data_IF_125930787426
#
_entry.id   IF_125930787426
#
_cell.length_a   1.000
_cell.length_b   1.000
_cell.length_c   1.000
_cell.angle_alpha   90.00
_cell.angle_beta   90.00
_cell.angle_gamma   90.00
#
_symmetry.space_group_name_H-M   'P 1'
#
loop_
_entity.id
_entity.type
_entity.pdbx_description
1 polymer ?
#
# COMPACT_ATOMS: atom_id res chain seq x y z
N UNK A 1 -5.68 12.32 13.44
CA UNK A 1 -5.10 12.68 12.01
C UNK A 1 -3.39 13.83 12.30
N UNK A 2 -3.68 15.07 12.35
CA UNK A 2 -2.72 15.65 12.23
C UNK A 2 -1.67 15.44 13.50
N UNK A 3 -2.05 15.28 14.60
CA UNK A 3 -0.42 15.16 15.67
C UNK A 3 0.13 13.67 15.13
N UNK A 4 -0.65 12.66 15.00
CA UNK A 4 0.23 11.67 14.05
C UNK A 4 1.06 11.54 12.95
N UNK A 5 0.58 12.53 12.24
CA UNK A 5 1.21 12.62 11.02
C UNK A 5 2.23 13.77 11.13
N UNK A 6 2.22 14.74 12.39
CA UNK A 6 3.37 15.15 12.47
C UNK A 6 4.51 14.54 13.26
N UNK A 7 4.31 13.69 14.02
CA UNK A 7 4.87 12.51 14.66
C UNK A 7 5.88 11.67 13.80
N UNK A 8 5.24 10.91 12.88
CA UNK A 8 5.76 10.06 11.95
C UNK A 8 6.27 10.59 10.92
N UNK A 9 6.27 11.73 10.62
CA UNK A 9 6.86 12.34 9.74
C UNK A 9 8.37 13.44 10.21
N UNK A 10 8.59 13.29 11.82
CA UNK A 10 9.72 13.96 12.19
C UNK A 10 10.42 12.68 12.38
N UNK A 11 10.27 11.60 12.42
CA UNK A 11 10.70 9.89 13.14
C UNK A 11 10.84 9.26 11.82
N UNK A 12 10.16 9.13 11.02
CA UNK A 12 10.11 8.10 9.76
C UNK A 12 10.43 8.28 8.44
N UNK A 13 10.11 9.59 8.49
CA UNK A 13 10.81 9.85 7.08
C UNK A 13 11.74 9.97 6.63
N UNK A 14 12.78 10.14 7.04
CA UNK A 14 14.11 9.85 6.58
C UNK A 14 14.54 8.47 6.40
N UNK A 15 14.30 7.67 7.54
CA UNK A 15 14.07 5.91 7.10
C UNK A 15 13.44 5.73 5.74
N UNK A 16 12.34 5.85 5.76
CA UNK A 16 11.28 5.60 4.06
C UNK A 16 12.00 5.90 3.10
N UNK A 17 12.27 7.13 2.98
CA UNK A 17 13.47 7.88 1.84
C UNK A 17 14.45 6.82 1.46
N UNK A 18 15.25 7.07 2.75
CA UNK A 18 16.78 5.86 2.47
C UNK A 18 16.07 4.05 1.94
N UNK A 19 15.15 3.92 2.76
CA UNK A 19 14.58 2.20 2.35
C UNK A 19 14.35 2.41 0.69
N UNK A 20 13.33 3.35 0.51
CA UNK A 20 13.20 3.67 -1.30
C UNK A 20 13.98 3.71 -2.13
N UNK A 21 14.90 4.64 -1.74
CA UNK A 21 16.12 4.65 -2.42
C UNK A 21 17.47 3.89 -2.73
N UNK A 22 17.64 2.78 -1.82
CA UNK A 22 18.41 1.64 -1.72
C UNK A 22 17.59 0.52 -2.14
N UNK A 23 16.50 0.38 -2.34
CA UNK A 23 15.44 -0.67 -3.11
C UNK A 23 14.98 -0.16 -4.54
N UNK A 24 15.60 1.12 -4.87
CA UNK A 24 14.81 1.32 -6.39
C UNK A 24 13.89 0.64 -6.41
N UNK A 25 12.60 0.81 -6.05
CA UNK A 25 11.41 0.22 -6.95
C UNK A 25 11.24 0.55 -8.49
N UNK A 26 10.51 -0.21 -8.90
CA UNK A 26 9.95 0.09 -10.30
C UNK A 26 8.25 0.53 -10.00
N UNK A 27 7.81 -0.28 -8.29
CA UNK A 27 6.22 -0.22 -8.02
C UNK A 27 6.62 0.00 -6.91
N UNK A 28 5.64 0.53 -5.91
CA UNK A 28 5.53 0.54 -4.36
C UNK A 28 4.73 -0.11 -4.33
N UNK A 29 4.25 -1.43 -3.00
CA UNK A 29 2.79 -1.67 -2.99
C UNK A 29 3.12 -1.48 -1.24
N UNK A 30 1.83 -0.92 -0.37
CA UNK A 30 1.64 -0.81 0.91
C UNK A 30 0.58 -1.54 1.06
N UNK A 31 0.89 -2.43 2.04
CA UNK A 31 0.06 -3.68 3.08
C UNK A 31 0.09 -3.31 4.52
N UNK A 32 -0.07 -1.93 4.73
CA UNK A 32 -0.26 -2.06 6.17
C UNK A 32 -0.80 -0.09 6.38
N UNK A 33 -1.74 0.02 7.16
CA UNK A 33 -2.56 1.02 7.67
C UNK A 33 -1.76 2.49 7.09
N UNK A 34 -0.67 2.49 8.61
CA UNK A 34 0.39 3.57 8.27
C UNK A 34 1.05 3.60 7.58
N UNK A 35 1.23 3.57 6.63
CA UNK A 35 2.41 3.21 5.49
C UNK A 35 1.75 3.93 4.55
N UNK A 36 1.05 4.69 3.95
CA UNK A 36 0.37 5.61 3.14
C UNK A 36 1.03 6.65 3.17
N UNK A 37 0.61 7.77 3.76
CA UNK A 37 1.47 8.65 3.76
C UNK A 37 3.26 9.40 3.59
N UNK A 38 3.50 8.50 4.44
CA UNK A 38 4.84 8.92 4.56
C UNK A 38 5.67 8.46 3.50
N UNK A 39 5.06 7.34 3.18
CA UNK A 39 6.17 6.42 1.80
C UNK A 39 5.56 7.26 0.90
N UNK A 40 4.63 7.65 0.66
CA UNK A 40 3.79 8.81 -0.60
C UNK A 40 4.95 9.62 -0.79
N UNK A 41 5.01 10.44 0.40
CA UNK A 41 5.90 11.75 0.20
C UNK A 41 6.68 11.43 -0.23
N UNK A 42 7.72 10.30 0.72
CA UNK A 42 9.09 10.09 0.40
C UNK A 42 9.15 9.56 -0.99
N UNK A 43 8.09 9.01 -1.64
CA UNK A 43 8.42 8.49 -3.01
C UNK A 43 8.76 9.75 -4.33
N UNK A 44 7.44 10.59 -4.04
CA UNK A 44 7.07 11.53 -4.56
C UNK A 44 8.60 12.42 -4.37
N UNK A 45 9.13 13.00 -3.23
CA UNK A 45 10.39 13.27 -3.52
C UNK A 45 11.53 12.93 -3.95
N UNK A 46 11.67 11.30 -4.37
CA UNK A 46 12.73 10.74 -4.45
C UNK A 46 12.11 11.05 -6.63
N UNK A 47 11.21 11.10 -6.61
CA UNK A 47 10.99 10.96 -8.00
C UNK A 47 11.28 12.54 -8.54
N UNK A 48 11.08 13.28 -7.83
CA UNK A 48 11.32 14.81 -7.87
C UNK A 48 13.23 14.83 -8.04
N UNK A 49 13.53 14.48 -7.42
CA UNK A 49 15.14 14.62 -7.59
C UNK A 49 15.49 13.67 -8.57
N UNK A 50 15.05 12.71 -9.59
CA UNK A 50 15.56 11.86 -10.29
C UNK A 50 16.31 10.75 -9.67
N UNK A 51 16.04 10.42 -8.62
CA UNK A 51 16.35 9.41 -8.06
C UNK A 51 15.70 7.89 -7.73
N UNK A 52 14.78 7.88 -8.14
CA UNK A 52 14.19 6.56 -8.71
C UNK A 52 14.19 5.80 -10.07
N UNK A 53 14.16 4.77 -10.16
CA UNK A 53 14.56 3.91 -11.57
C UNK A 53 13.61 4.94 -12.60
N UNK A 54 11.95 4.76 -12.39
CA UNK A 54 11.23 5.32 -13.50
C UNK A 54 11.52 7.04 -13.64
N UNK A 55 12.10 7.36 -13.00
CA UNK A 55 12.34 8.76 -13.20
C UNK A 55 13.48 8.95 -13.87
N UNK A 56 14.67 8.13 -13.79
CA UNK A 56 15.85 7.86 -14.51
C UNK A 56 15.67 7.64 -15.53
N UNK A 57 14.80 6.70 -15.93
CA UNK A 57 14.42 6.22 -17.59
C UNK A 57 13.15 7.32 -17.86
N UNK A 58 12.83 8.46 -17.66
CA UNK A 58 12.44 9.37 -17.78
C UNK A 58 10.48 8.64 -18.28
N UNK A 59 10.42 8.02 -16.96
CA UNK A 59 8.80 7.51 -17.38
C UNK A 59 8.15 7.75 -16.22
N UNK A 60 8.74 8.95 -15.59
CA UNK A 60 8.23 9.88 -14.50
C UNK A 60 7.69 9.03 -13.47
N UNK A 61 6.72 9.26 -12.77
CA UNK A 61 6.52 8.95 -11.19
C UNK A 61 6.42 7.43 -10.83
N UNK A 62 6.63 7.01 -10.14
CA UNK A 62 6.82 5.90 -9.55
C UNK A 62 5.42 5.15 -9.09
N UNK A 63 5.23 4.20 -9.38
CA UNK A 63 3.25 3.73 -9.01
C UNK A 63 3.33 3.19 -7.32
N UNK A 64 2.66 3.68 -6.92
CA UNK A 64 2.35 3.36 -5.52
C UNK A 64 0.99 2.99 -5.53
N UNK A 65 0.96 2.07 -4.98
CA UNK A 65 -0.40 1.31 -4.87
C UNK A 65 -0.96 0.32 -3.41
N UNK A 66 -1.86 0.46 -2.85
CA UNK A 66 -2.54 0.23 -1.27
C UNK A 66 -2.98 -1.14 -1.15
N UNK A 67 -2.81 -1.81 -0.75
CA UNK A 67 -3.77 -3.63 -0.30
C UNK A 67 -4.42 -3.29 0.53
N UNK A 68 -5.55 -3.21 0.59
CA UNK A 68 -6.36 -3.24 2.10
C UNK A 68 -6.06 -4.75 2.63
N UNK A 69 -5.61 -4.72 3.76
CA UNK A 69 -5.55 -6.50 4.62
C UNK A 69 -7.12 -6.32 5.75
N UNK A 70 -7.82 -5.69 5.37
CA UNK A 70 -8.68 -5.58 6.85
C UNK A 70 -10.22 -6.24 6.06
N UNK A 71 -10.48 -7.30 7.14
CA UNK A 71 -11.45 -7.73 6.78
C UNK A 71 -13.10 -7.12 6.50
N UNK A 72 -13.21 -5.91 7.25
CA UNK A 72 -14.41 -5.79 7.12
C UNK A 72 -14.67 -3.87 7.78
N UNK A 73 -13.77 -3.90 9.14
CA UNK A 73 -14.02 -2.67 9.66
C UNK A 73 -12.09 -2.14 9.42
N UNK A 74 -12.46 -1.25 8.07
CA UNK A 74 -10.68 -0.97 7.78
C UNK A 74 -10.80 0.60 8.29
N UNK A 75 -9.34 0.77 8.89
CA UNK A 75 -9.02 1.86 9.32
C UNK A 75 -9.07 3.14 8.14
N UNK A 76 -9.11 4.03 8.30
CA UNK A 76 -9.35 5.48 7.99
C UNK A 76 -7.67 5.27 7.05
N UNK A 77 -7.25 5.72 7.45
CA UNK A 77 -5.50 5.29 7.32
C UNK A 77 -5.09 4.67 6.33
N UNK A 78 -5.84 3.74 5.62
CA UNK A 78 -6.01 2.97 4.45
C UNK A 78 -5.96 3.42 3.54
N UNK A 79 -6.74 4.97 3.10
CA UNK A 79 -7.04 5.76 2.17
C UNK A 79 -6.45 6.98 2.05
N UNK A 80 -5.64 6.70 0.82
CA UNK A 80 -5.04 8.00 0.75
C UNK A 80 -4.81 8.08 -1.17
N UNK A 81 -5.56 9.45 -1.53
CA UNK A 81 -6.09 9.75 -2.60
C UNK A 81 -4.93 9.83 -3.34
N UNK A 82 -3.57 10.27 -3.01
CA UNK A 82 -2.34 10.15 -3.73
C UNK A 82 -1.75 8.63 -4.53
N UNK A 83 -2.40 7.75 -3.70
CA UNK A 83 -2.15 6.32 -4.60
C UNK A 83 -2.89 6.44 -5.71
N UNK A 84 -1.63 5.38 -6.69
CA UNK A 84 -2.47 5.11 -8.03
C UNK A 84 -3.79 4.32 -8.10
N UNK A 85 -3.51 3.31 -7.08
CA UNK A 85 -4.45 2.10 -6.94
C UNK A 85 -5.01 1.91 -5.23
N UNK A 86 -5.79 1.26 -5.28
CA UNK A 86 -6.28 0.45 -3.92
C UNK A 86 -7.35 -0.01 -3.92
N UNK A 87 -6.84 -1.35 -3.33
CA UNK A 87 -7.53 -3.37 -3.64
C UNK A 87 -8.11 -3.19 -2.55
N UNK A 88 -8.92 -3.26 -2.79
CA UNK A 88 -9.96 -3.84 -0.98
C UNK A 88 -10.53 -5.03 -1.60
N UNK A 89 -10.63 -5.90 -0.59
CA UNK A 89 -11.25 -6.91 0.03
C UNK A 89 -12.63 -7.36 -0.35
N UNK A 90 -13.40 -6.66 -0.09
CA UNK A 90 -14.90 -6.59 0.03
C UNK A 90 -15.68 -5.49 -0.07
N UNK A 91 -17.09 -5.79 -0.61
CA UNK A 91 -18.07 -4.62 -0.59
C UNK A 91 -18.27 -3.42 0.42
N UNK A 92 -18.15 -4.16 2.12
CA UNK A 92 -18.03 -3.24 2.93
C UNK A 92 -16.51 -2.36 2.79
N UNK A 93 -15.53 -2.84 2.76
CA UNK A 93 -14.52 -2.20 2.99
C UNK A 93 -14.35 -0.84 1.64
N UNK A 94 -14.96 -1.18 0.79
CA UNK A 94 -15.04 -0.60 -0.39
C UNK A 94 -16.00 0.79 -0.33
N UNK A 95 -16.86 0.80 0.52
CA UNK A 95 -17.74 1.44 0.79
C UNK A 95 -17.01 2.58 1.92
N UNK A 96 -16.14 2.20 3.28
CA UNK A 96 -15.43 2.78 4.01
C UNK A 96 -14.25 3.66 2.58
N UNK A 97 -13.67 2.79 1.69
CA UNK A 97 -13.08 4.07 0.95
C UNK A 97 -13.94 4.49 0.22
N UNK A 98 -14.43 4.47 -0.32
CA UNK A 98 -15.68 6.04 -0.97
C UNK A 98 -15.68 6.66 0.14
N UNK A 99 -16.52 6.59 1.34
CA UNK A 99 -17.06 7.55 2.66
C UNK A 99 -15.55 7.96 2.58
N UNK A 100 -14.21 7.78 3.02
CA UNK A 100 -13.28 8.40 2.97
C UNK A 100 -12.61 8.99 1.34
N UNK A 101 -13.46 8.84 0.92
CA UNK A 101 -12.55 10.00 -0.40
C UNK A 101 -12.08 9.42 -1.35
N UNK A 102 -11.85 8.29 -1.53
CA UNK A 102 -10.95 7.46 -2.29
C UNK A 102 -12.14 7.75 -3.84
N UNK A 103 -11.19 7.97 -4.87
CA UNK A 103 -11.59 7.93 -6.24
C UNK A 103 -12.40 6.60 -6.16
N UNK A 104 -13.36 6.31 -6.77
CA UNK A 104 -14.15 4.83 -7.18
C UNK A 104 -12.99 4.32 -8.87
N UNK A 105 -12.46 5.48 -9.55
CA UNK A 105 -11.74 4.54 -10.93
C UNK A 105 -10.49 4.32 -10.48
N UNK A 106 -10.04 4.27 -9.07
CA UNK A 106 -8.81 3.52 -8.24
C UNK A 106 -9.08 2.85 -7.83
N UNK A 107 -10.10 2.67 -7.22
CA UNK A 107 -10.78 1.30 -6.27
C UNK A 107 -10.41 0.01 -7.54
N UNK A 108 -9.92 -0.71 -6.80
CA UNK A 108 -9.99 -2.50 -6.86
C UNK A 108 -10.45 -3.00 -6.47
N UNK A 109 -11.43 -4.25 -6.89
CA UNK A 109 -12.38 -5.17 -5.50
C UNK A 109 -11.54 -6.61 -6.04
N UNK A 110 -10.79 -7.38 -5.36
CA UNK A 110 -10.09 -8.93 -5.51
C UNK A 110 -10.01 -9.51 -4.60
N UNK A 111 -10.27 -9.38 -3.57
CA UNK A 111 -10.43 -10.09 -2.02
C UNK A 111 -9.18 -9.63 -1.50
N UNK A 112 -9.12 -10.85 -0.20
CA UNK A 112 -7.81 -10.62 0.65
C UNK A 112 -6.41 -11.57 -0.74
N UNK A 113 -5.62 -10.93 -0.34
CA UNK A 113 -4.28 -11.59 -1.58
C UNK A 113 -3.88 -13.20 -0.73
N UNK A 114 -4.10 -14.11 -1.67
CA UNK A 114 -3.80 -15.35 -0.25
C UNK A 114 -2.24 -15.66 -1.48
N UNK A 115 -1.61 -16.65 -0.01
CA UNK A 115 -0.90 -17.37 -1.24
C UNK A 115 -0.89 -18.44 -1.90
N UNK A 116 -0.53 -18.75 -3.23
CA UNK A 116 -0.35 -19.93 -3.82
C UNK A 116 -1.12 -21.19 -3.40
N UNK A 117 -0.20 -21.56 -2.62
CA UNK A 117 -0.21 -22.61 -1.56
C UNK A 117 -1.58 -22.87 -1.25
N UNK A 118 -2.17 -21.88 -1.13
CA UNK A 118 -4.13 -22.12 -0.33
C UNK A 118 -5.01 -21.93 -1.67
N UNK A 119 -4.81 -21.68 -2.91
CA UNK A 119 -5.79 -21.99 -3.90
C UNK A 119 -6.24 -22.89 -4.12
N UNK A 120 -5.32 -24.14 -3.62
CA UNK A 120 -6.01 -25.39 -4.18
C UNK A 120 -6.75 -25.87 -2.48
N UNK A 121 -7.84 -26.34 -3.02
CA UNK A 121 -8.04 -27.36 -1.47
C UNK A 121 -7.37 -27.86 -0.82
N UNK A 122 -6.82 -27.57 0.49
CA UNK A 122 -5.87 -28.74 1.18
C UNK A 122 -6.26 -30.20 1.54
N UNK A 123 -5.96 -31.32 1.15
CA UNK A 123 -6.16 -32.79 1.14
C UNK A 123 -5.68 -33.00 2.18
N UNK A 124 -4.63 -33.12 2.88
CA UNK A 124 -3.38 -33.35 4.19
C UNK A 124 -4.44 -32.97 5.42
N UNK A 125 -4.66 -33.56 6.66
CA UNK A 125 -5.08 -33.39 7.73
C UNK A 125 -3.76 -32.04 8.53
N UNK A 126 -4.63 -31.76 9.09
CA UNK A 126 -4.28 -30.53 10.16
C UNK A 126 -2.80 -30.70 10.26
N UNK A 127 -2.79 -31.98 11.06
CA UNK A 127 -1.14 -32.43 11.58
C UNK A 127 -0.08 -32.44 10.52
N UNK A 128 -0.69 -32.82 9.64
CA UNK A 128 0.38 -33.04 8.79
C UNK A 128 0.81 -31.69 8.00
N UNK A 129 0.43 -30.68 7.71
CA UNK A 129 0.48 -29.35 7.58
C UNK A 129 1.20 -28.57 8.76
N UNK A 130 1.68 -28.76 10.08
CA UNK A 130 2.16 -28.50 11.28
C UNK A 130 3.29 -28.22 11.55
N UNK A 131 4.06 -28.93 10.56
CA UNK A 131 5.34 -29.04 10.02
C UNK A 131 6.07 -28.08 9.58
#
# INVERSE_FOLDING_TARGET
RWFQEVQTRLTCFGKFSRCIEASKPDIVISVHPLTQDIPIRALKQLDAKGLTPTAQRGEGKTPFVTVVTDLGGAHPCWFDKRADLCFVPSDPVRDVAIKCGMPEGKLRQHGLPLRAGFWTQETRSKEAMRK
#
